data_IF_729919390029
#
_entry.id   IF_729919390029
#
_cell.length_a   1.000
_cell.length_b   1.000
_cell.length_c   1.000
_cell.angle_alpha   90.00
_cell.angle_beta   90.00
_cell.angle_gamma   90.00
#
_symmetry.space_group_name_H-M   'P 1'
#
loop_
_entity.id
_entity.type
_entity.pdbx_description
1 polymer ?
#
# COMPACT_ATOMS: atom_id res chain seq x y z
N UNK A 1 -23.75 6.62 -8.11
CA UNK A 1 -22.13 5.98 -8.06
C UNK A 1 -20.96 7.04 -8.46
N UNK A 2 -20.01 6.98 -7.57
CA UNK A 2 -18.66 7.71 -7.81
C UNK A 2 -17.96 7.42 -8.96
N UNK A 3 -17.40 8.79 -9.57
CA UNK A 3 -16.98 8.43 -10.56
C UNK A 3 -15.07 9.02 -10.19
N UNK A 4 -14.33 8.16 -11.03
CA UNK A 4 -13.17 8.95 -11.26
C UNK A 4 -13.18 10.10 -12.43
N UNK A 5 -12.34 11.23 -11.60
CA UNK A 5 -11.90 12.07 -13.13
C UNK A 5 -10.94 11.82 -13.48
N UNK A 6 -10.10 12.55 -14.65
CA UNK A 6 -8.99 12.10 -15.10
C UNK A 6 -7.93 12.55 -14.41
N UNK A 7 -6.67 12.35 -14.10
CA UNK A 7 -5.63 12.77 -13.55
C UNK A 7 -5.40 14.09 -13.48
N UNK A 8 -4.86 15.05 -12.08
CA UNK A 8 -4.57 16.19 -12.42
C UNK A 8 -3.66 16.12 -13.68
N UNK A 9 -2.89 17.62 -14.14
CA UNK A 9 -1.84 17.57 -14.66
C UNK A 9 -0.64 18.31 -13.44
N UNK A 10 -1.44 18.87 -12.54
CA UNK A 10 -0.22 19.54 -11.21
C UNK A 10 -0.82 18.96 -10.05
N UNK A 11 -0.19 18.98 -9.02
CA UNK A 11 -0.30 19.16 -7.19
C UNK A 11 -0.60 19.80 -6.89
N UNK A 12 -0.84 21.22 -7.22
CA UNK A 12 -1.27 22.31 -6.95
C UNK A 12 -1.80 23.16 -8.35
N UNK A 13 -3.15 22.83 -7.87
CA UNK A 13 -4.36 23.71 -8.90
C UNK A 13 -3.43 25.49 -9.35
N UNK A 14 -3.34 25.54 -10.36
CA UNK A 14 -2.59 26.89 -10.81
C UNK A 14 -3.35 28.07 -10.84
N UNK A 15 -4.99 27.77 -10.90
CA UNK A 15 -6.09 28.57 -10.96
C UNK A 15 -6.14 28.93 -9.03
N UNK A 16 -6.71 28.05 -8.81
CA UNK A 16 -7.12 28.42 -7.44
C UNK A 16 -5.89 28.31 -6.13
N UNK A 17 -4.77 27.54 -6.49
CA UNK A 17 -3.59 28.14 -5.80
C UNK A 17 -3.95 26.68 -4.87
N UNK A 18 -4.53 25.86 -4.62
CA UNK A 18 -5.02 24.74 -3.86
C UNK A 18 -4.70 23.64 -4.37
N UNK A 19 -4.64 22.81 -3.34
CA UNK A 19 -3.93 21.19 -4.03
C UNK A 19 -5.06 20.72 -4.83
N UNK A 20 -4.92 19.96 -5.75
CA UNK A 20 -6.16 19.38 -6.80
C UNK A 20 -6.78 18.32 -6.03
N UNK A 21 -7.83 18.62 -5.28
CA UNK A 21 -8.53 17.57 -4.39
C UNK A 21 -9.38 16.82 -5.17
N UNK A 22 -9.50 15.54 -5.16
CA UNK A 22 -10.45 14.66 -5.78
C UNK A 22 -9.81 13.06 -5.26
N UNK A 23 -10.67 12.66 -6.65
CA UNK A 23 -10.30 10.67 -6.92
C UNK A 23 -10.12 10.48 -8.22
N UNK A 24 -8.88 10.07 -8.48
CA UNK A 24 -9.00 10.03 -10.58
C UNK A 24 -8.20 8.44 -10.72
N UNK A 25 -8.56 8.63 -11.83
CA UNK A 25 -8.52 7.06 -12.59
C UNK A 25 -6.76 7.56 -13.55
N UNK A 26 -5.59 6.82 -12.76
CA UNK A 26 -5.00 7.61 -13.41
C UNK A 26 -3.31 8.21 -12.63
N UNK A 27 -2.51 8.77 -12.89
CA UNK A 27 -1.08 8.74 -11.88
C UNK A 27 -1.59 10.04 -11.69
N UNK A 28 -0.27 9.80 -10.11
CA UNK A 28 -0.38 10.97 -9.50
C UNK A 28 0.61 12.30 -10.31
N UNK A 29 0.62 13.12 -10.16
CA UNK A 29 1.48 14.51 -10.83
C UNK A 29 2.79 14.45 -9.58
N UNK A 30 3.34 15.30 -9.80
CA UNK A 30 5.01 15.86 -8.97
C UNK A 30 4.57 16.31 -7.82
N UNK A 31 4.70 15.94 -6.28
CA UNK A 31 4.14 16.39 -5.09
C UNK A 31 5.37 17.38 -5.05
N UNK A 32 5.57 18.61 -4.54
CA UNK A 32 6.21 19.66 -4.24
C UNK A 32 5.27 20.62 -3.34
N UNK A 33 6.07 20.52 -2.16
CA UNK A 33 5.43 21.47 -0.86
C UNK A 33 6.65 22.50 -0.53
N UNK A 34 6.33 23.30 -1.46
CA UNK A 34 7.21 24.47 -2.03
C UNK A 34 7.09 25.66 -0.63
N UNK A 35 8.20 26.52 -0.35
CA UNK A 35 7.85 27.28 0.92
C UNK A 35 7.79 26.58 2.01
N UNK A 36 7.66 24.98 2.75
CA UNK A 36 7.05 24.47 3.65
C UNK A 36 8.19 24.90 4.53
N UNK A 37 7.41 25.07 5.75
CA UNK A 37 8.66 25.64 7.08
C UNK A 37 9.68 24.44 7.31
N UNK A 38 10.54 24.64 8.16
CA UNK A 38 11.84 23.72 8.75
C UNK A 38 10.25 22.83 9.89
N UNK A 39 10.01 23.05 10.26
CA UNK A 39 9.32 22.47 11.35
C UNK A 39 7.85 22.02 11.30
N UNK A 40 6.97 22.01 9.73
CA UNK A 40 6.17 21.07 9.02
C UNK A 40 7.20 20.14 8.19
N UNK A 41 8.46 20.11 7.90
CA UNK A 41 8.76 19.31 6.88
C UNK A 41 9.35 18.19 7.93
N UNK A 42 9.79 18.42 9.24
CA UNK A 42 10.16 17.52 10.55
C UNK A 42 9.28 16.97 10.86
N UNK A 43 8.24 17.70 11.14
CA UNK A 43 7.25 16.77 11.71
C UNK A 43 5.94 16.39 11.09
N UNK A 44 5.29 17.14 10.12
CA UNK A 44 4.04 16.90 9.32
C UNK A 44 3.90 16.54 8.30
N UNK A 45 5.63 16.63 7.36
CA UNK A 45 5.31 15.40 5.95
C UNK A 45 5.89 14.40 6.44
N UNK A 46 5.22 13.38 5.79
CA UNK A 46 5.34 11.97 5.68
C UNK A 46 4.86 11.48 4.18
N UNK A 47 5.97 10.49 3.92
CA UNK A 47 6.10 9.59 2.62
C UNK A 47 6.34 8.33 2.90
N UNK A 48 6.13 7.15 2.02
CA UNK A 48 5.99 6.02 2.20
C UNK A 48 5.74 5.28 0.80
N UNK A 49 6.38 4.33 0.20
CA UNK A 49 6.31 3.69 -0.60
C UNK A 49 6.20 1.84 -0.37
N UNK A 50 5.14 1.50 -0.02
CA UNK A 50 4.74 0.09 -0.15
C UNK A 50 4.36 -0.58 -1.48
N UNK A 51 5.09 -1.93 -1.35
CA UNK A 51 5.03 -2.47 -2.39
C UNK A 51 4.58 -4.10 -1.81
N UNK A 52 3.45 -4.66 -2.31
CA UNK A 52 3.37 -6.03 -2.44
C UNK A 52 3.72 -6.93 -3.41
N UNK A 53 3.33 -7.82 -3.12
CA UNK A 53 3.84 -8.97 -4.41
C UNK A 53 2.81 -10.64 -4.25
N UNK A 54 2.19 -11.26 -4.71
CA UNK A 54 1.88 -12.27 -4.51
C UNK A 54 1.49 -13.42 -5.62
N UNK A 55 2.27 -14.56 -5.13
CA UNK A 55 2.58 -15.86 -6.05
C UNK A 55 1.23 -16.89 -5.35
N UNK A 56 1.34 -18.02 -6.23
CA UNK A 56 0.50 -19.05 -5.05
C UNK A 56 1.24 -19.34 -4.05
N UNK A 57 2.31 -19.63 -4.00
CA UNK A 57 2.82 -19.08 -2.43
C UNK A 57 3.16 -18.54 -1.29
N UNK A 58 3.28 -17.23 -2.30
CA UNK A 58 3.36 -16.39 -1.08
C UNK A 58 2.87 -15.15 -1.36
N UNK A 59 2.53 -14.69 0.16
CA UNK A 59 2.30 -12.97 0.01
C UNK A 59 3.45 -12.35 0.43
N UNK A 60 4.29 -11.25 -0.22
CA UNK A 60 5.11 -10.48 0.63
C UNK A 60 4.71 -8.95 0.71
N UNK A 61 5.25 -8.37 1.51
CA UNK A 61 5.26 -6.97 1.89
C UNK A 61 5.95 -6.46 2.05
N UNK A 62 6.35 -5.00 1.45
CA UNK A 62 7.29 -4.18 1.97
C UNK A 62 7.13 -2.93 1.77
N UNK A 63 8.05 -1.79 2.93
CA UNK A 63 7.78 -0.33 2.72
C UNK A 63 8.66 0.14 2.99
N UNK A 64 8.64 1.33 2.85
CA UNK A 64 10.03 2.11 2.90
C UNK A 64 8.86 3.58 3.72
N UNK A 65 9.17 3.96 4.52
CA UNK A 65 8.29 4.95 5.20
C UNK A 65 9.76 5.94 5.79
N UNK A 66 9.08 7.42 5.45
CA UNK A 66 10.03 8.71 6.09
C UNK A 66 8.88 9.60 6.73
N UNK A 67 9.28 9.40 7.92
CA UNK A 67 8.41 10.52 9.20
C UNK A 67 9.02 11.98 8.98
N UNK A 68 10.08 12.36 8.39
CA UNK A 68 10.59 13.63 8.22
C UNK A 68 12.30 13.37 9.33
N UNK A 69 11.40 12.79 10.79
CA UNK A 69 12.66 12.95 12.04
C UNK A 69 12.68 11.77 12.22
N UNK A 70 12.54 10.23 12.07
CA UNK A 70 13.24 9.25 11.35
C UNK A 70 12.85 8.47 10.04
N UNK A 71 12.65 6.87 10.37
CA UNK A 71 12.68 6.25 8.93
C UNK A 71 12.15 5.19 9.51
N UNK A 72 10.96 4.60 8.97
CA UNK A 72 10.95 2.43 8.93
C UNK A 72 10.67 2.02 7.91
N UNK A 73 11.58 1.02 7.93
CA UNK A 73 11.69 0.10 6.38
C UNK A 73 11.08 -1.19 7.00
N UNK A 74 10.06 -2.46 6.27
CA UNK A 74 9.86 -3.08 7.55
C UNK A 74 9.59 -4.10 5.83
N UNK A 75 9.72 -5.56 5.98
CA UNK A 75 9.13 -6.73 5.18
C UNK A 75 9.01 -7.53 5.54
N UNK A 76 7.68 -8.63 5.17
CA UNK A 76 7.72 -9.72 5.35
C UNK A 76 7.37 -10.92 4.01
N UNK A 77 7.77 -12.13 4.27
CA UNK A 77 7.05 -13.20 3.69
C UNK A 77 6.24 -14.12 4.26
N UNK A 78 5.07 -13.88 3.93
CA UNK A 78 4.03 -15.06 4.19
C UNK A 78 3.99 -16.45 3.47
N UNK A 79 3.86 -17.41 4.01
CA UNK A 79 3.56 -18.56 3.02
C UNK A 79 2.08 -18.74 3.10
N UNK A 80 0.99 -18.59 2.09
CA UNK A 80 -0.37 -19.29 1.88
C UNK A 80 -0.78 -20.57 2.63
N UNK A 81 -0.06 -21.15 1.52
CA UNK A 81 -0.24 -22.93 1.80
C UNK A 81 0.04 -23.14 3.87
N UNK A 82 1.06 -22.90 4.40
CA UNK A 82 1.96 -22.92 5.43
C UNK A 82 1.23 -21.88 6.52
N UNK A 83 0.19 -20.93 6.14
CA UNK A 83 0.02 -19.78 6.99
C UNK A 83 0.48 -19.31 7.78
N UNK A 84 2.07 -18.89 7.59
CA UNK A 84 3.11 -18.61 8.69
C UNK A 84 3.44 -17.29 7.86
N UNK A 85 4.63 -16.35 9.06
CA UNK A 85 5.09 -15.63 8.26
C UNK A 85 6.38 -16.41 7.87
N UNK A 86 7.23 -16.56 7.03
CA UNK A 86 8.53 -17.33 6.86
C UNK A 86 9.99 -16.58 7.37
N UNK A 87 9.40 -14.62 6.90
CA UNK A 87 10.47 -13.74 7.39
C UNK A 87 9.24 -12.54 8.13
N UNK A 88 9.18 -12.00 9.08
CA UNK A 88 9.14 -10.67 9.29
C UNK A 88 10.10 -9.39 9.98
N UNK A 89 10.46 -9.01 9.71
CA UNK A 89 11.46 -7.80 9.85
C UNK A 89 11.17 -5.92 9.71
N UNK A 90 11.41 -5.37 10.68
CA UNK A 90 11.30 -4.17 10.49
C UNK A 90 12.68 -3.64 11.01
N UNK A 91 13.05 -2.27 10.81
CA UNK A 91 14.06 -1.54 11.10
C UNK A 91 13.82 -0.23 11.26
N UNK A 92 14.06 0.83 12.26
CA UNK A 92 13.77 1.77 12.32
C UNK A 92 15.35 2.78 12.91
N UNK A 93 15.35 3.59 12.03
CA UNK A 93 16.75 4.31 11.30
C UNK A 93 16.47 6.00 11.35
N UNK A 94 17.21 6.73 11.42
CA UNK A 94 17.51 7.83 11.06
C UNK A 94 17.54 8.42 9.54
N UNK A 95 16.69 9.58 9.83
CA UNK A 95 16.04 10.33 8.63
C UNK A 95 16.70 10.28 6.97
N UNK A 96 18.28 9.61 6.95
CA UNK A 96 19.11 9.87 6.39
C UNK A 96 19.06 8.93 5.57
N UNK A 97 18.59 7.54 6.21
CA UNK A 97 18.92 6.23 5.83
C UNK A 97 17.51 6.01 4.84
N UNK A 98 16.89 6.84 4.52
CA UNK A 98 15.40 6.68 3.55
C UNK A 98 15.24 7.39 2.74
N UNK A 99 15.20 7.12 1.32
CA UNK A 99 14.74 8.16 0.44
C UNK A 99 13.65 7.43 -0.23
N UNK A 100 12.55 8.23 -0.58
CA UNK A 100 11.38 8.28 -1.07
C UNK A 100 10.92 9.32 -2.53
N UNK A 101 10.69 9.04 -3.34
CA UNK A 101 10.61 9.76 -4.65
C UNK A 101 9.51 11.17 -4.27
N UNK A 102 9.45 12.39 -4.84
CA UNK A 102 8.19 13.16 -5.08
C UNK A 102 7.49 12.67 -6.57
N UNK A 103 8.10 12.07 -7.37
CA UNK A 103 7.28 11.51 -8.71
C UNK A 103 7.70 10.22 -8.53
N UNK A 104 6.17 9.26 -8.78
CA UNK A 104 6.55 7.52 -8.47
C UNK A 104 6.52 7.19 -10.03
N UNK A 105 6.60 8.00 -10.84
CA UNK A 105 6.60 7.99 -12.53
C UNK A 105 7.71 8.63 -12.87
N UNK A 106 8.94 9.09 -12.37
CA UNK A 106 9.91 9.59 -12.71
C UNK A 106 10.70 8.44 -13.18
N UNK A 107 11.93 8.27 -14.18
CA UNK A 107 12.74 7.50 -13.76
C UNK A 107 13.72 7.41 -13.43
N UNK A 108 14.64 6.08 -12.24
CA UNK A 108 15.06 6.33 -11.31
C UNK A 108 14.73 5.54 -10.02
N UNK A 109 15.22 5.96 -9.00
CA UNK A 109 15.06 5.57 -7.94
C UNK A 109 13.42 6.32 -7.31
N UNK A 110 12.87 5.25 -7.16
CA UNK A 110 11.38 5.47 -6.30
C UNK A 110 11.68 5.26 -4.67
N UNK A 111 12.60 4.49 -4.14
CA UNK A 111 12.47 4.07 -2.68
C UNK A 111 13.70 3.64 -2.94
N UNK A 112 14.43 3.87 -1.92
CA UNK A 112 15.85 3.32 -0.96
C UNK A 112 15.84 3.06 0.30
N UNK A 113 16.49 2.33 1.36
CA UNK A 113 16.04 2.27 2.09
C UNK A 113 18.24 1.72 2.50
N UNK A 114 18.64 1.99 3.26
CA UNK A 114 20.09 1.31 3.71
C UNK A 114 20.68 1.54 5.36
N UNK A 115 20.23 0.42 6.38
CA UNK A 115 20.48 0.73 7.34
C UNK A 115 21.25 -0.53 8.33
N UNK A 116 22.27 -0.73 8.78
CA UNK A 116 22.84 -2.39 9.37
C UNK A 116 22.90 -3.39 8.07
N UNK A 117 22.20 -4.11 8.42
CA UNK A 117 21.71 -5.26 7.34
C UNK A 117 21.14 -5.50 6.07
N UNK A 118 20.03 -4.59 6.35
CA UNK A 118 18.71 -3.96 5.67
C UNK A 118 18.88 -3.65 4.41
N UNK A 119 18.23 -3.70 3.26
CA UNK A 119 18.55 -2.83 2.14
C UNK A 119 17.32 -2.89 0.86
N UNK A 120 17.02 -1.72 0.58
CA UNK A 120 16.11 -1.71 -0.06
C UNK A 120 16.43 -0.87 -1.18
N UNK A 121 15.92 -1.10 -2.14
CA UNK A 121 16.20 -0.50 -3.81
C UNK A 121 15.23 -1.03 -4.52
N UNK A 122 14.02 -0.20 -4.82
CA UNK A 122 12.86 -0.04 -5.81
C UNK A 122 13.38 1.02 -7.16
N UNK A 123 13.72 0.89 -8.58
CA UNK A 123 14.06 1.79 -9.54
C UNK A 123 12.91 1.83 -10.68
N UNK A 124 12.22 2.61 -10.98
CA UNK A 124 11.54 2.44 -12.11
C UNK A 124 12.47 3.04 -13.39
N UNK A 125 12.35 2.10 -14.38
CA UNK A 125 13.15 1.80 -16.09
C UNK A 125 11.86 1.98 -16.87
N UNK A 126 11.32 3.67 -17.35
CA UNK A 126 9.93 3.09 -18.01
C UNK A 126 8.87 2.71 -17.51
N UNK A 127 7.68 1.81 -17.92
CA UNK A 127 7.14 1.15 -17.03
C UNK A 127 7.13 0.07 -16.06
N UNK A 128 8.54 -0.38 -16.22
CA UNK A 128 9.23 -1.51 -15.14
C UNK A 128 9.70 -0.60 -13.67
N UNK A 129 9.45 -1.37 -13.01
CA UNK A 129 10.25 -0.93 -11.57
C UNK A 129 10.94 -2.43 -10.87
N UNK A 130 12.21 -1.85 -10.78
CA UNK A 130 12.93 -3.23 -11.17
C UNK A 130 13.29 -3.28 -9.20
N UNK A 131 12.94 -4.35 -8.15
CA UNK A 131 13.03 -4.29 -6.91
C UNK A 131 13.86 -5.21 -6.49
N UNK A 132 14.93 -4.29 -5.54
CA UNK A 132 15.58 -5.51 -4.70
C UNK A 132 15.65 -5.04 -3.08
N UNK A 133 15.76 -6.00 -1.93
CA UNK A 133 15.73 -6.18 -1.22
C UNK A 133 16.29 -7.36 0.14
N UNK A 134 16.26 -6.75 0.51
CA UNK A 134 17.41 -7.84 1.57
C UNK A 134 16.80 -7.19 3.39
N UNK A 135 16.38 -8.51 4.10
CA UNK A 135 16.15 -8.19 5.20
C UNK A 135 16.39 -9.35 6.55
N UNK A 136 16.57 -9.39 7.45
CA UNK A 136 17.15 -10.46 8.37
C UNK A 136 17.16 -11.69 6.99
N UNK A 137 16.73 -12.86 6.92
CA UNK A 137 16.51 -13.97 5.42
C UNK A 137 15.22 -14.10 5.21
N UNK A 138 15.56 -12.78 4.23
CA UNK A 138 14.84 -12.12 3.51
C UNK A 138 15.53 -11.55 2.07
N UNK A 139 15.75 -12.68 1.10
CA UNK A 139 16.10 -11.43 -0.35
C UNK A 139 15.11 -11.14 -1.24
N UNK A 140 14.98 -10.11 -1.93
CA UNK A 140 13.60 -10.17 -3.09
C UNK A 140 14.94 -9.88 -4.23
N UNK A 141 14.17 -10.42 -4.91
CA UNK A 141 14.80 -9.82 -6.62
C UNK A 141 13.42 -9.64 -7.65
N UNK A 142 13.07 -8.64 -8.05
CA UNK A 142 12.02 -8.93 -8.45
C UNK A 142 11.60 -7.84 -9.94
N UNK A 143 10.76 -8.02 -10.91
CA UNK A 143 11.03 -6.82 -12.13
C UNK A 143 9.08 -6.97 -12.11
N UNK A 144 8.67 -5.62 -11.69
CA UNK A 144 7.25 -5.48 -11.81
C UNK A 144 6.98 -4.43 -13.51
N UNK A 145 6.43 -5.03 -13.83
CA UNK A 145 6.03 -4.43 -14.99
C UNK A 145 4.53 -4.13 -14.97
N UNK A 146 4.50 -2.82 -15.26
CA UNK A 146 3.40 -2.38 -15.65
C UNK A 146 2.36 -2.18 -16.29
N UNK A 147 2.86 -2.79 -17.88
CA UNK A 147 2.71 -1.96 -18.74
C UNK A 147 1.01 -2.34 -19.07
N UNK A 148 0.73 -3.85 -18.87
CA UNK A 148 -0.31 -4.55 -19.02
C UNK A 148 -1.02 -4.12 -17.48
N UNK A 149 -0.86 -3.95 -16.86
CA UNK A 149 -1.45 -3.52 -15.10
C UNK A 149 -2.65 -2.41 -15.52
N UNK A 150 -4.31 -2.78 -14.69
CA UNK A 150 -5.02 -1.51 -14.89
C UNK A 150 -4.73 -0.37 -14.32
N UNK A 151 -5.05 0.77 -14.53
CA UNK A 151 -4.89 2.11 -14.37
C UNK A 151 -4.75 1.93 -13.05
N UNK A 152 -3.43 2.84 -12.45
CA UNK A 152 -4.03 3.59 -10.54
C UNK A 152 -5.29 3.78 -10.34
N UNK A 153 -4.87 3.81 -9.17
CA UNK A 153 -6.04 5.19 -8.58
C UNK A 153 -5.53 5.80 -7.87
N UNK A 154 -5.68 7.20 -7.87
CA UNK A 154 -4.89 8.13 -7.13
C UNK A 154 -6.18 8.78 -6.38
N UNK A 155 -5.69 9.77 -5.58
CA UNK A 155 -6.46 10.38 -4.63
C UNK A 155 -5.42 11.72 -3.87
N UNK A 156 -6.39 13.19 -4.19
CA UNK A 156 -5.82 14.01 -3.37
C UNK A 156 -6.94 14.46 -2.47
N UNK A 157 -6.64 14.13 -0.97
CA UNK A 157 -7.52 14.45 0.03
C UNK A 157 -7.13 15.85 1.30
N UNK A 158 -8.08 16.07 1.52
CA UNK A 158 -7.91 17.96 2.69
C UNK A 158 -8.24 16.28 3.70
N UNK A 159 -6.89 17.06 4.72
CA UNK A 159 -6.94 16.28 5.90
C UNK A 159 -7.27 17.27 7.01
N UNK A 160 -7.73 18.05 6.95
CA UNK A 160 -7.89 18.95 7.77
C UNK A 160 -7.20 20.53 7.64
N UNK A 161 -6.97 21.85 8.42
CA UNK A 161 -6.54 23.34 7.83
C UNK A 161 -4.82 23.15 7.65
N UNK A 162 -4.70 23.08 6.12
CA UNK A 162 -3.29 22.75 5.90
C UNK A 162 -2.66 21.36 5.62
N UNK A 163 -3.64 20.32 5.90
CA UNK A 163 -3.28 19.07 5.72
C UNK A 163 -3.72 18.51 4.56
N UNK A 164 -2.84 17.67 3.93
CA UNK A 164 -3.57 17.25 2.10
C UNK A 164 -2.30 15.46 2.62
N UNK A 165 -3.16 14.62 2.02
CA UNK A 165 -2.68 13.65 1.44
C UNK A 165 -2.72 13.57 -0.11
N UNK A 166 -1.74 12.89 -0.59
CA UNK A 166 -2.16 12.44 -1.69
C UNK A 166 -1.20 11.15 -1.90
N UNK A 167 -2.41 10.56 -2.18
CA UNK A 167 -2.09 8.31 -2.48
C UNK A 167 -1.82 8.52 -3.47
N UNK A 168 -1.66 6.95 -4.42
CA UNK A 168 -1.74 6.29 -5.46
C UNK A 168 -1.82 5.07 -5.31
N UNK A 169 -2.32 4.07 -5.96
CA UNK A 169 -2.22 2.92 -5.38
C UNK A 169 -2.23 2.25 -7.18
N UNK A 170 -1.61 1.04 -6.99
CA UNK A 170 -1.72 -0.04 -8.44
C UNK A 170 -1.81 -0.93 -8.15
N UNK A 171 -2.57 -1.77 -8.76
CA UNK A 171 -2.68 -3.47 -8.72
C UNK A 171 -2.46 -4.53 -9.90
N UNK A 172 -2.40 -5.68 -9.96
CA UNK A 172 -2.27 -6.39 -10.93
C UNK A 172 -0.90 -5.94 -11.94
N UNK A 173 -0.40 -5.51 -11.91
CA UNK A 173 1.09 -5.48 -12.23
C UNK A 173 1.78 -6.98 -12.65
N UNK A 174 2.35 -7.49 -13.59
CA UNK A 174 2.48 -8.73 -14.06
C UNK A 174 4.04 -8.82 -13.32
N UNK A 175 4.74 -9.60 -12.32
CA UNK A 175 5.70 -9.85 -11.72
C UNK A 175 6.66 -10.99 -12.22
N UNK A 176 7.93 -10.87 -12.51
CA UNK A 176 8.99 -11.69 -12.50
C UNK A 176 9.74 -11.80 -11.98
N UNK A 177 11.15 -12.95 -11.06
CA UNK A 177 12.51 -12.86 -10.44
C UNK A 177 12.07 -13.91 -9.93
N UNK A 178 12.33 -13.60 -8.44
CA UNK A 178 12.72 -14.99 -7.00
C UNK A 178 12.75 -14.16 -5.73
N UNK A 179 12.58 -14.84 -4.74
CA UNK A 179 12.65 -14.79 -3.50
C UNK A 179 13.20 -15.85 -2.35
N UNK A 180 13.95 -15.44 -1.56
CA UNK A 180 15.13 -16.43 -0.71
C UNK A 180 14.19 -15.68 0.66
N UNK A 181 13.25 -16.68 1.12
CA UNK A 181 12.90 -16.80 2.37
C UNK A 181 13.51 -17.97 3.47
N UNK A 182 14.51 -17.81 4.68
CA UNK A 182 14.81 -18.97 5.21
C UNK A 182 15.29 -20.13 4.68
N UNK A 183 16.04 -19.53 3.76
CA UNK A 183 17.22 -19.83 2.80
C UNK A 183 16.19 -21.04 1.25
N UNK A 184 15.11 -21.02 1.52
CA UNK A 184 14.08 -21.72 0.08
C UNK A 184 14.07 -20.47 -0.75
N UNK A 185 13.76 -20.94 -1.76
CA UNK A 185 14.11 -20.27 -3.40
C UNK A 185 12.19 -20.15 -3.58
N UNK A 186 11.58 -18.89 -3.70
CA UNK A 186 10.15 -18.95 -4.46
C UNK A 186 10.39 -18.40 -5.63
N UNK A 187 9.74 -18.60 -6.84
CA UNK A 187 9.78 -18.30 -7.94
C UNK A 187 8.55 -17.23 -8.05
N UNK A 188 8.82 -16.11 -8.79
CA UNK A 188 7.95 -15.27 -8.70
C UNK A 188 7.51 -14.94 -10.06
N UNK A 189 7.41 -15.62 -11.08
CA UNK A 189 6.87 -15.74 -12.17
C UNK A 189 5.14 -15.79 -12.58
N UNK A 190 4.98 -15.58 -13.18
CA UNK A 190 2.85 -15.15 -13.05
C UNK A 190 2.68 -15.01 -11.83
N UNK A 191 3.08 -14.23 -10.95
CA UNK A 191 3.24 -13.48 -9.38
C UNK A 191 2.12 -11.95 -10.28
N UNK A 192 1.42 -11.81 -9.01
CA UNK A 192 1.00 -10.12 -9.32
C UNK A 192 1.69 -8.72 -7.85
N UNK A 193 2.19 -8.16 -8.60
CA UNK A 193 2.41 -7.23 -8.22
C UNK A 193 1.38 -5.59 -7.86
N UNK A 194 2.28 -4.75 -6.99
CA UNK A 194 1.59 -3.63 -6.76
C UNK A 194 1.51 -2.88 -5.71
N UNK A 195 1.25 -1.37 -5.25
CA UNK A 195 2.24 -0.47 -4.60
C UNK A 195 1.05 0.26 -3.70
N UNK A 196 1.39 1.05 -2.93
CA UNK A 196 0.67 2.13 -2.40
C UNK A 196 1.94 3.11 -1.84
N UNK A 197 1.84 4.29 -2.80
CA UNK A 197 2.70 5.92 -2.66
C UNK A 197 1.57 6.42 -1.85
N UNK A 198 1.92 7.42 -0.78
CA UNK A 198 1.40 8.26 0.06
C UNK A 198 2.42 9.19 -0.28
N UNK A 199 2.13 10.39 0.15
CA UNK A 199 3.24 11.78 0.57
C UNK A 199 1.95 12.85 0.93
N UNK A 200 2.37 13.37 2.13
CA UNK A 200 1.48 14.51 2.86
C UNK A 200 1.86 14.91 3.08
N UNK A 201 1.28 16.15 4.08
CA UNK A 201 1.58 16.94 5.49
C UNK A 201 0.19 16.56 6.03
N UNK A 202 0.28 15.46 7.40
CA UNK A 202 -0.24 14.28 7.59
C UNK A 202 -0.60 15.41 9.51
N UNK A 203 -1.50 14.67 9.95
CA UNK A 203 -2.02 15.73 11.48
C UNK A 203 -1.31 14.65 11.47
N UNK A 204 -1.27 15.11 13.64
CA UNK A 204 -0.36 14.69 14.49
C UNK A 204 -0.49 13.28 14.96
N UNK A 205 -2.14 13.05 14.97
CA UNK A 205 -2.38 11.61 14.66
C UNK A 205 -3.52 11.19 13.79
N UNK A 206 -2.91 9.98 13.29
CA UNK A 206 -3.45 9.66 12.14
C UNK A 206 -4.17 8.27 12.45
N UNK A 207 -5.32 7.61 11.90
CA UNK A 207 -5.34 6.78 12.19
C UNK A 207 -6.38 6.52 10.91
N UNK A 208 -6.10 4.32 10.45
CA UNK A 208 -6.90 4.37 9.48
C UNK A 208 -6.99 3.05 9.40
N UNK A 209 -7.85 2.26 8.82
CA UNK A 209 -8.02 0.84 8.79
C UNK A 209 -7.49 0.52 7.08
N UNK A 210 -7.14 -0.32 6.42
CA UNK A 210 -6.70 -0.49 5.24
C UNK A 210 -6.96 -2.21 4.65
N UNK A 211 -6.85 -2.05 3.85
CA UNK A 211 -6.94 -3.81 3.03
C UNK A 211 -6.80 -3.65 1.81
N UNK A 212 -5.42 -4.35 1.40
CA UNK A 212 -4.99 -4.84 -0.44
C UNK A 212 -4.66 -6.30 -0.20
N UNK A 213 -5.49 -6.40 -1.68
CA UNK A 213 -5.64 -8.16 -1.92
C UNK A 213 -5.47 -7.51 -3.49
N UNK A 214 -4.58 -9.04 -3.99
CA UNK A 214 -4.53 -9.01 -5.31
C UNK A 214 -4.35 -10.70 -5.86
N UNK A 215 -5.08 -11.05 -6.69
CA UNK A 215 -4.95 -12.57 -7.46
C UNK A 215 -5.89 -13.29 -8.37
N UNK A 216 -6.74 -14.13 -8.00
CA UNK A 216 -7.65 -14.19 -9.11
C UNK A 216 -9.09 -14.70 -8.59
N UNK A 217 -10.24 -14.22 -8.94
CA UNK A 217 -11.60 -14.35 -8.37
C UNK A 217 -11.93 -15.65 -8.26
N UNK A 218 -12.99 -16.28 -7.96
CA UNK A 218 -13.69 -17.85 -8.14
C UNK A 218 -13.67 -17.59 -10.10
N UNK A 219 -13.78 -16.87 -10.82
CA UNK A 219 -13.87 -17.18 -12.18
C UNK A 219 -12.42 -17.27 -12.64
N UNK A 220 -11.61 -17.05 -12.10
CA UNK A 220 -10.37 -17.59 -12.32
C UNK A 220 -9.22 -16.35 -13.24
N UNK A 221 -10.31 -14.96 -13.32
CA UNK A 221 -10.04 -14.00 -13.96
C UNK A 221 -9.55 -13.04 -12.56
N UNK A 222 -8.24 -12.18 -12.86
CA UNK A 222 -7.15 -11.15 -12.22
C UNK A 222 -8.35 -10.11 -11.65
N UNK A 223 -8.30 -9.86 -10.29
CA UNK A 223 -8.89 -9.42 -9.23
C UNK A 223 -8.00 -9.01 -8.38
N UNK A 224 -7.69 -7.37 -8.37
CA UNK A 224 -6.73 -6.89 -7.03
C UNK A 224 -7.92 -5.78 -6.30
N UNK A 225 -7.96 -5.40 -5.01
CA UNK A 225 -8.55 -4.09 -4.46
C UNK A 225 -7.56 -3.15 -3.44
N UNK A 226 -8.20 -2.05 -2.87
CA UNK A 226 -7.77 -0.95 -2.54
C UNK A 226 -9.01 -0.46 -1.43
N UNK A 227 -9.02 -0.95 -0.37
CA UNK A 227 -10.05 -0.70 0.64
C UNK A 227 -9.23 0.37 2.07
N UNK A 228 -10.17 1.40 1.83
CA UNK A 228 -9.52 2.28 3.61
C UNK A 228 -11.03 2.46 4.39
N UNK A 229 -10.63 3.11 5.69
CA UNK A 229 -12.21 3.01 6.55
C UNK A 229 -10.89 4.51 7.27
N UNK A 230 -11.16 5.52 7.10
CA UNK A 230 -10.55 6.64 7.88
C UNK A 230 -9.92 7.30 6.97
N UNK A 231 -9.28 8.55 7.39
CA UNK A 231 -7.92 9.00 6.79
C UNK A 231 -8.22 9.37 5.51
N UNK A 232 -7.84 9.18 4.02
CA UNK A 232 -7.99 9.37 2.92
C UNK A 232 -9.45 8.96 2.65
N UNK A 233 -9.97 7.55 3.45
CA UNK A 233 -11.54 7.01 3.08
C UNK A 233 -11.67 6.94 1.39
N UNK A 234 -13.23 6.81 1.19
CA UNK A 234 -13.56 6.12 -0.26
C UNK A 234 -12.59 7.33 -1.47
N UNK A 235 -12.20 8.22 -1.35
CA UNK A 235 -11.69 8.81 -2.50
C UNK A 235 -10.72 8.20 -2.80
N UNK A 236 -10.25 7.23 -2.09
CA UNK A 236 -9.13 5.69 -2.70
C UNK A 236 -9.43 4.64 -2.85
N UNK A 237 -10.29 4.42 -2.20
CA UNK A 237 -11.43 2.51 -2.42
C UNK A 237 -11.21 2.15 -3.75
N UNK A 238 -11.19 1.37 -4.12
CA UNK A 238 -11.04 0.57 -5.76
C UNK A 238 -10.96 -0.18 -5.88
N UNK A 239 -11.61 -0.82 -6.86
CA UNK A 239 -11.30 -2.76 -7.39
C UNK A 239 -10.61 -2.26 -8.56
N UNK A 240 -9.36 -3.67 -9.11
CA UNK A 240 -8.98 -3.56 -10.27
C UNK A 240 -9.26 -5.10 -11.02
N UNK A 241 -9.68 -5.08 -12.52
CA UNK A 241 -9.83 -6.22 -12.68
C UNK A 241 -9.14 -5.51 -14.55
N UNK A 242 -9.23 -6.58 -15.12
CA UNK A 242 -8.48 -6.80 -16.65
C UNK A 242 -8.84 -5.22 -17.99
N UNK A 243 -10.49 -4.59 -17.23
CA UNK A 243 -10.79 -3.68 -17.78
C UNK A 243 -10.87 -2.48 -17.68
N UNK A 244 -9.91 -2.08 -15.98
CA UNK A 244 -9.72 -1.24 -15.79
C UNK A 244 -9.62 -0.77 -14.23
N UNK A 245 -9.81 0.15 -13.47
CA UNK A 245 -9.78 0.34 -12.02
C UNK A 245 -11.30 0.79 -11.53
N UNK A 246 -12.14 0.34 -11.05
CA UNK A 246 -13.73 0.71 -10.33
C UNK A 246 -13.40 1.59 -8.82
N UNK A 247 -14.34 2.81 -8.73
CA UNK A 247 -14.23 3.35 -7.61
C UNK A 247 -15.49 2.52 -6.88
N UNK A 248 -15.17 1.94 -5.60
CA UNK A 248 -16.14 1.49 -4.38
C UNK A 248 -16.43 2.02 -3.46
N UNK A 249 -17.43 1.60 -3.07
CA UNK A 249 -17.18 2.52 -1.42
C UNK A 249 -16.52 2.35 -0.46
N UNK A 250 -16.13 2.67 0.81
CA UNK A 250 -15.25 2.75 1.98
C UNK A 250 -16.67 1.53 2.74
N UNK A 251 -15.61 0.43 3.16
CA UNK A 251 -16.62 -0.84 3.93
C UNK A 251 -16.29 -0.22 5.39
N UNK A 252 -17.19 -0.44 6.28
CA UNK A 252 -16.83 -0.52 7.58
C UNK A 252 -15.93 -2.06 8.07
N UNK A 253 -15.02 -2.19 8.57
CA UNK A 253 -14.12 -2.93 9.15
C UNK A 253 -14.60 -3.29 10.67
N UNK A 254 -15.02 -4.61 10.44
CA UNK A 254 -14.95 -5.37 12.52
C UNK A 254 -14.01 -6.36 12.51
N UNK A 255 -13.76 -6.37 13.11
CA UNK A 255 -12.89 -7.46 14.26
C UNK A 255 -12.90 -6.93 15.75
N UNK A 256 -12.49 -7.72 16.49
CA UNK A 256 -11.98 -8.04 17.32
C UNK A 256 -10.82 -7.69 17.97
N UNK A 257 -10.22 -6.09 18.35
CA UNK A 257 -9.25 -5.47 18.59
C UNK A 257 -8.23 -6.23 19.67
N UNK A 258 -8.94 -6.96 20.82
CA UNK A 258 -8.10 -8.23 21.49
C UNK A 258 -8.11 -9.32 21.02
N UNK A 259 -8.72 -9.84 19.59
CA UNK A 259 -8.35 -11.07 19.19
C UNK A 259 -8.16 -11.00 17.37
N UNK A 260 -7.08 -10.14 16.94
CA UNK A 260 -6.95 -9.78 15.69
C UNK A 260 -6.37 -11.21 14.61
N UNK A 261 -6.71 -12.02 15.29
CA UNK A 261 -6.49 -13.59 14.54
C UNK A 261 -7.75 -13.96 13.83
N UNK A 262 -8.58 -13.46 14.80
CA UNK A 262 -10.15 -13.64 13.88
C UNK A 262 -10.39 -13.41 12.77
N UNK A 263 -11.50 -14.17 12.10
CA UNK A 263 -11.79 -13.26 10.87
C UNK A 263 -12.28 -11.50 10.84
N UNK A 264 -12.14 -11.01 9.97
CA UNK A 264 -12.39 -9.78 9.70
C UNK A 264 -13.41 -9.35 8.79
N UNK A 265 -14.53 -9.01 9.22
CA UNK A 265 -15.68 -8.90 7.97
C UNK A 265 -15.28 -7.31 7.41
N UNK A 266 -15.50 -6.91 6.08
CA UNK A 266 -15.79 -5.53 5.75
C UNK A 266 -16.93 -5.38 4.71
N UNK A 267 -17.20 -4.75 5.17
CA UNK A 267 -18.83 -4.56 4.72
C UNK A 267 -19.13 -2.93 4.34
N UNK A 268 -19.96 -3.20 2.65
CA UNK A 268 -20.18 -1.40 2.13
C UNK A 268 -21.18 -1.53 1.02
N UNK A 269 -21.49 -0.94 1.00
CA UNK A 269 -22.65 -0.50 -0.40
C UNK A 269 -21.64 -1.63 -1.65
N UNK A 270 -22.74 -2.59 -2.03
CA UNK A 270 -21.57 -3.55 -3.32
C UNK A 270 -21.01 -4.64 -2.67
N UNK A 271 -20.29 -4.67 -1.36
CA UNK A 271 -19.53 -5.46 -0.39
C UNK A 271 -19.60 -5.84 0.41
N UNK A 272 -19.65 -7.36 0.72
CA UNK A 272 -19.37 -8.34 1.79
C UNK A 272 -18.10 -9.30 1.91
N UNK A 273 -17.37 -8.66 2.23
CA UNK A 273 -15.79 -9.95 2.43
C UNK A 273 -15.94 -10.48 3.91
N UNK A 274 -15.07 -11.37 3.98
CA UNK A 274 -14.80 -12.12 5.59
C UNK A 274 -13.41 -12.17 5.03
N UNK A 275 -12.15 -11.41 5.98
CA UNK A 275 -10.60 -11.89 5.84
C UNK A 275 -10.32 -12.90 6.95
N UNK A 276 -9.72 -13.79 6.35
CA UNK A 276 -9.76 -15.29 7.20
C UNK A 276 -7.96 -14.74 7.48
N UNK A 277 -7.79 -14.94 8.60
CA UNK A 277 -5.85 -14.20 8.90
C UNK A 277 -5.34 -15.49 8.85
N UNK A 278 -3.97 -15.50 8.63
CA UNK A 278 -2.99 -16.22 8.57
C UNK A 278 -2.05 -16.33 9.92
N UNK A 279 -1.80 -15.18 9.33
CA UNK A 279 -0.23 -14.59 10.27
C UNK A 279 -0.77 -13.15 10.18
N UNK A 280 0.36 -12.65 11.64
CA UNK A 280 0.09 -10.85 12.11
C UNK A 280 1.27 -10.55 12.07
N UNK A 281 1.37 -9.76 11.09
CA UNK A 281 2.79 -8.63 11.26
C UNK A 281 2.38 -7.29 12.38
N UNK A 282 2.71 -7.10 13.30
CA UNK A 282 2.42 -5.99 14.41
C UNK A 282 3.76 -5.48 14.83
N UNK A 283 3.31 -4.17 15.16
CA UNK A 283 4.37 -3.35 15.96
C UNK A 283 3.72 -2.38 17.01
N UNK A 284 4.41 -2.01 18.02
CA UNK A 284 4.19 -1.15 19.12
C UNK A 284 5.48 -0.34 19.33
N UNK A 285 4.75 0.97 19.31
CA UNK A 285 6.05 1.66 19.50
C UNK A 285 5.48 2.70 20.21
N UNK A 286 6.45 2.86 21.26
CA UNK A 286 5.73 4.29 22.28
C UNK A 286 7.14 4.72 23.26
N UNK A 287 7.69 6.09 22.07
CA UNK A 287 8.62 6.77 22.79
C UNK A 287 8.06 8.22 23.55
N UNK A 288 6.82 7.81 24.07
CA UNK A 288 6.60 9.08 24.84
C UNK A 288 5.76 9.96 23.88
N UNK A 289 6.55 11.12 22.78
CA UNK A 289 5.99 11.81 22.11
C UNK A 289 5.70 11.05 20.36
N UNK A 290 6.59 10.13 20.45
CA UNK A 290 6.13 9.16 19.08
C UNK A 290 5.67 8.09 19.48
N UNK A 291 3.88 7.23 19.12
CA UNK A 291 3.42 6.57 19.54
C UNK A 291 2.75 6.11 18.18
N UNK A 292 3.02 4.63 18.11
CA UNK A 292 2.01 3.76 17.17
C UNK A 292 1.71 2.50 17.58
N UNK A 293 0.30 2.08 17.06
CA UNK A 293 -0.12 0.61 17.62
C UNK A 293 -0.29 0.08 15.74
N UNK A 294 0.28 -0.67 15.18
CA UNK A 294 0.34 -0.80 13.67
C UNK A 294 0.23 -2.82 13.61
N UNK A 295 -1.07 -2.87 13.35
CA UNK A 295 -1.66 -4.20 13.17
C UNK A 295 -1.39 -4.82 11.25
N UNK A 296 -0.88 -5.36 11.11
CA UNK A 296 -0.95 -5.68 9.55
C UNK A 296 -0.99 -7.04 9.21
N UNK A 297 -2.30 -8.34 9.70
CA UNK A 297 -2.15 -9.56 9.09
C UNK A 297 -2.85 -9.48 7.92
N UNK A 298 -1.69 -11.28 7.43
CA UNK A 298 -1.40 -11.06 6.02
C UNK A 298 -2.87 -12.80 6.01
N UNK A 299 -3.26 -13.14 5.31
CA UNK A 299 -4.27 -13.91 4.85
C UNK A 299 -5.31 -14.00 3.58
N UNK A 300 -6.47 -14.72 3.49
CA UNK A 300 -7.19 -14.14 2.22
C UNK A 300 -8.82 -13.87 2.38
N UNK A 301 -9.09 -13.23 1.33
CA UNK A 301 -10.46 -12.45 1.08
C UNK A 301 -11.46 -13.50 0.37
N UNK A 302 -12.13 -13.76 1.06
CA UNK A 302 -13.66 -14.45 0.58
C UNK A 302 -14.92 -13.97 0.71
N UNK A 303 -15.67 -14.10 0.05
CA UNK A 303 -17.04 -12.75 -0.30
C UNK A 303 -17.08 -12.58 -1.90
N UNK A 304 -18.30 -11.12 -1.55
CA UNK A 304 -18.44 -11.23 -2.63
C UNK A 304 -18.44 -9.54 -2.73
N UNK A 305 -17.98 -8.67 -4.16
CA UNK A 305 -17.75 -7.00 -4.25
C UNK A 305 -18.53 -7.31 -5.60
N UNK A 306 -19.49 -5.59 -5.92
CA UNK A 306 -20.06 -5.41 -7.07
C UNK A 306 -18.77 -4.34 -7.85
N UNK A 307 -17.83 -4.76 -8.63
CA UNK A 307 -17.08 -4.49 -10.00
C UNK A 307 -17.82 -4.05 -11.19
N UNK A 308 -18.03 -2.94 -11.79
CA UNK A 308 -18.47 -1.99 -12.97
C UNK A 308 -20.11 -2.40 -13.23
N UNK A 309 -20.53 -3.03 -11.66
CA UNK A 309 -22.04 -3.38 -11.88
C UNK A 309 -21.61 -4.23 -11.52
N UNK A 310 -21.07 -5.79 -11.73
CA UNK A 310 -21.18 -6.89 -11.53
C UNK A 310 -20.35 -7.49 -10.84
N UNK A 311 -21.20 -8.12 -10.01
CA UNK A 311 -20.87 -9.36 -8.55
C UNK A 311 -19.86 -10.34 -9.18
N UNK A 312 -18.45 -10.27 -8.07
CA UNK A 312 -17.86 -10.88 -8.25
C UNK A 312 -17.09 -11.31 -6.71
N UNK A 313 -17.04 -12.47 -6.94
CA UNK A 313 -16.73 -13.46 -6.28
C UNK A 313 -15.50 -14.22 -6.07
N UNK A 314 -15.02 -13.66 -4.17
CA UNK A 314 -13.57 -13.58 -4.02
C UNK A 314 -13.54 -15.14 -3.10
N UNK A 315 -12.67 -16.05 -3.80
CA UNK A 315 -12.28 -17.36 -2.55
C UNK A 315 -10.87 -17.77 -2.40
N UNK A 316 -10.37 -17.08 -1.40
CA UNK A 316 -9.07 -17.31 -0.58
C UNK A 316 -8.26 -16.27 -1.95
N UNK A 317 -8.80 -15.24 -2.44
CA UNK A 317 -7.79 -13.55 -2.25
C UNK A 317 -6.42 -13.70 -1.82
N UNK A 318 -5.39 -14.01 -1.85
CA UNK A 318 -4.59 -13.40 -1.02
C UNK A 318 -4.36 -11.79 -0.74
N UNK A 319 -4.10 -11.00 0.60
CA UNK A 319 -3.65 -9.93 0.88
C UNK A 319 -3.74 -9.87 2.45
N UNK A 320 -3.28 -8.31 2.86
CA UNK A 320 -3.27 -8.16 4.12
C UNK A 320 -4.72 -6.84 4.54
N UNK A 321 -5.11 -6.98 5.66
CA UNK A 321 -5.59 -5.92 6.40
C UNK A 321 -4.72 -5.37 7.24
N UNK A 322 -5.04 -3.73 7.69
CA UNK A 322 -4.76 -3.45 8.51
C UNK A 322 -5.11 -2.59 9.44
N UNK A 323 -5.00 -2.16 10.80
CA UNK A 323 -5.27 -1.37 11.94
C UNK A 323 -3.86 -0.33 12.53
N UNK A 324 -3.88 0.96 12.00
CA UNK A 324 -3.13 1.93 12.35
C UNK A 324 -3.57 2.85 13.08
N UNK A 325 -2.73 3.13 14.30
CA UNK A 325 -3.33 4.10 15.10
C UNK A 325 -1.57 4.82 15.67
N UNK A 326 -1.05 6.13 14.77
CA UNK A 326 -0.09 6.93 15.23
C UNK A 326 -0.59 7.94 15.55
N UNK A 327 0.46 8.32 16.35
CA UNK A 327 0.58 9.82 17.31
C UNK A 327 2.15 10.08 16.92
N UNK A 328 2.54 10.93 15.51
CA UNK A 328 3.61 10.97 15.07
C UNK A 328 4.51 11.79 16.00
#
# INVERSE_FOLDING_TARGET
MRTLSPAPRAFVDPETRAPAFGSYAGPLPPIHFDGLALADRALRRKKWLYVALTSDELWIALAVVRMGYATNAFAFAYHLGERRMLVDATVVGPPRVADVTEDVHAPGVLARFGFGRSTVALERRGDVCDLRARFADLEIEASIDETTAPPAIAAISELGPSLVSATEKRALAAVRGSVVAQGRRFSLDGAFGGYDYTHGLMPRNTRWKWAFAMGRAKDGAPVGFNLVQGFVGASECAAFRSGGVSPVSEPRFDFDVAQPERPWRLVGDGMDLTFDVGAVHAQHTNLLLVRSRFLQPAGTFSGTMRIDGRDVELDGVPGVVEDQDVLW
#
